data_IF_265291610458
#
_entry.id   IF_265291610458
#
_cell.length_a   1.000
_cell.length_b   1.000
_cell.length_c   1.000
_cell.angle_alpha   90.00
_cell.angle_beta   90.00
_cell.angle_gamma   90.00
#
_symmetry.space_group_name_H-M   'P 1'
#
loop_
_entity.id
_entity.type
_entity.pdbx_description
1 polymer ?
#
# COMPACT_ATOMS: atom_id res chain seq x y z
N UNK A 1 39.70 -0.40 28.89
CA UNK A 1 39.03 -1.41 29.40
C UNK A 1 38.09 -2.04 28.48
N UNK A 2 37.72 -2.94 27.60
CA UNK A 2 36.93 -3.48 26.71
C UNK A 2 35.64 -3.35 26.71
N UNK A 3 34.56 -2.79 26.13
CA UNK A 3 33.04 -2.49 26.23
C UNK A 3 32.84 -3.81 24.67
N UNK A 4 32.13 -5.13 26.34
CA UNK A 4 31.47 -5.98 25.76
C UNK A 4 30.28 -4.85 25.04
N UNK A 5 30.84 -4.65 23.18
CA UNK A 5 29.43 -4.60 22.39
C UNK A 5 28.15 -5.87 22.74
N UNK A 6 27.26 -5.81 23.34
CA UNK A 6 25.90 -6.43 23.19
C UNK A 6 25.47 -5.78 21.82
N UNK A 7 25.29 -6.17 21.16
CA UNK A 7 24.05 -5.63 20.20
C UNK A 7 22.68 -5.55 20.43
N UNK A 8 21.88 -4.76 20.49
CA UNK A 8 20.72 -3.93 20.59
C UNK A 8 20.01 -5.42 20.48
N UNK A 9 19.98 -6.42 19.87
CA UNK A 9 19.63 -7.64 19.54
C UNK A 9 19.74 -8.11 20.90
N UNK A 10 20.59 -8.55 21.33
CA UNK A 10 20.83 -9.55 23.01
C UNK A 10 20.32 -8.59 23.57
N UNK A 11 20.68 -6.90 24.02
CA UNK A 11 19.97 -6.10 25.50
C UNK A 11 18.40 -6.68 25.09
N UNK A 12 17.69 -6.56 24.29
CA UNK A 12 16.02 -6.84 23.87
C UNK A 12 15.46 -8.10 24.16
N UNK A 13 16.75 -9.25 23.95
CA UNK A 13 16.02 -10.55 24.46
C UNK A 13 16.90 -10.81 25.89
N UNK A 14 17.33 -10.10 25.84
CA UNK A 14 18.05 -9.76 27.53
C UNK A 14 16.88 -9.79 28.54
N UNK A 15 16.27 -8.06 27.96
CA UNK A 15 15.01 -7.51 28.77
C UNK A 15 13.91 -8.36 28.71
N UNK A 16 13.40 -9.39 27.88
CA UNK A 16 12.41 -10.07 27.51
C UNK A 16 12.61 -11.01 28.40
N UNK A 17 14.02 -11.46 28.35
CA UNK A 17 14.14 -12.59 29.45
C UNK A 17 13.83 -12.01 31.10
N UNK A 18 14.23 -10.85 31.40
CA UNK A 18 14.56 -10.20 32.74
C UNK A 18 12.69 -10.37 32.89
N UNK A 19 12.01 -10.20 32.18
CA UNK A 19 10.55 -9.84 32.41
C UNK A 19 9.69 -11.13 32.22
N UNK A 20 10.44 -12.75 31.44
CA UNK A 20 9.72 -13.88 31.89
C UNK A 20 9.94 -14.34 33.30
N UNK A 21 11.36 -13.95 33.44
CA UNK A 21 11.91 -14.54 35.22
C UNK A 21 11.41 -13.80 36.40
N UNK A 22 10.15 -12.77 35.88
CA UNK A 22 9.90 -11.95 36.74
C UNK A 22 11.06 -10.94 37.83
N UNK A 23 12.15 -10.98 37.23
CA UNK A 23 13.09 -9.84 38.10
C UNK A 23 13.00 -8.49 38.29
N UNK A 24 12.08 -8.01 37.23
CA UNK A 24 11.91 -6.59 37.42
C UNK A 24 10.40 -6.38 38.12
N UNK A 25 10.87 -5.61 39.10
CA UNK A 25 9.66 -4.99 39.97
C UNK A 25 9.12 -4.00 39.11
N UNK A 26 9.76 -2.90 38.62
CA UNK A 26 8.79 -1.94 37.65
C UNK A 26 9.48 -2.08 36.34
N UNK A 27 8.94 -2.56 35.15
CA UNK A 27 9.32 -2.91 34.56
C UNK A 27 9.53 -1.92 33.14
N UNK A 28 8.26 -1.18 33.50
CA UNK A 28 8.14 0.55 33.09
C UNK A 28 9.04 1.58 32.85
N UNK A 29 9.45 1.46 34.43
CA UNK A 29 10.80 2.46 34.84
C UNK A 29 12.38 1.80 33.61
N UNK A 30 12.63 0.84 33.99
CA UNK A 30 13.72 0.15 33.70
C UNK A 30 13.56 0.44 32.03
N UNK A 31 12.34 0.23 31.05
CA UNK A 31 12.11 0.71 29.82
C UNK A 31 12.30 2.00 29.43
N UNK A 32 11.61 2.56 30.09
CA UNK A 32 11.81 4.48 30.46
C UNK A 32 13.75 4.67 29.99
N UNK A 33 14.21 3.96 31.05
CA UNK A 33 15.71 4.49 31.35
C UNK A 33 16.75 3.73 30.08
N UNK A 34 16.23 2.58 29.51
CA UNK A 34 17.31 1.75 28.72
C UNK A 34 16.69 1.87 27.60
N UNK A 35 15.39 2.79 26.97
CA UNK A 35 15.47 2.04 25.72
C UNK A 35 16.07 2.43 24.55
N UNK A 36 17.29 3.27 24.84
CA UNK A 36 18.20 3.98 23.72
C UNK A 36 19.24 2.68 23.33
N UNK A 37 19.95 2.51 24.44
CA UNK A 37 20.36 0.95 24.31
C UNK A 37 19.74 -0.49 24.01
N UNK A 38 18.12 -0.23 24.25
CA UNK A 38 17.40 -1.46 23.27
C UNK A 38 17.28 -0.87 22.03
N UNK A 39 17.34 0.28 21.19
CA UNK A 39 16.88 0.45 20.18
C UNK A 39 18.05 0.98 19.38
N UNK A 40 19.61 1.26 19.71
CA UNK A 40 20.61 1.51 19.06
C UNK A 40 20.96 0.55 17.78
N UNK A 41 20.00 -0.83 17.73
CA UNK A 41 20.93 -1.47 16.51
C UNK A 41 19.45 -1.14 15.04
N UNK A 42 18.56 -0.77 15.34
CA UNK A 42 17.23 -0.84 14.88
C UNK A 42 17.16 -0.52 13.59
N UNK A 43 17.66 0.97 13.56
CA UNK A 43 17.31 1.58 12.52
C UNK A 43 18.96 1.02 11.09
N UNK A 44 19.56 0.78 12.19
CA UNK A 44 21.17 0.02 11.29
C UNK A 44 20.36 -1.18 10.29
N UNK A 45 19.65 -2.43 11.03
CA UNK A 45 19.41 -3.42 10.86
C UNK A 45 18.05 -3.23 10.26
N UNK A 46 17.23 -2.33 10.29
CA UNK A 46 16.17 -1.95 9.31
C UNK A 46 16.90 -1.94 7.96
N UNK A 47 17.39 -0.50 7.18
CA UNK A 47 18.43 -0.27 6.68
C UNK A 47 18.83 -1.69 5.71
N UNK A 48 19.29 -2.94 6.71
CA UNK A 48 19.83 -3.63 5.92
C UNK A 48 18.68 -4.58 5.67
N UNK A 49 17.76 -4.49 6.44
CA UNK A 49 16.98 -5.62 5.96
C UNK A 49 15.79 -5.16 4.58
N UNK A 50 15.65 -3.41 4.62
CA UNK A 50 15.28 -2.88 3.09
C UNK A 50 15.69 -2.66 2.43
N UNK A 51 17.41 -2.63 2.45
CA UNK A 51 18.45 -2.54 1.47
C UNK A 51 18.79 -0.96 1.27
N UNK A 52 18.05 0.16 1.85
CA UNK A 52 17.75 1.12 1.85
C UNK A 52 18.72 1.97 3.00
N UNK A 53 19.77 2.65 2.81
CA UNK A 53 20.80 3.01 3.51
C UNK A 53 20.25 4.69 3.98
N UNK A 54 19.49 5.06 3.19
CA UNK A 54 19.02 7.05 3.76
C UNK A 54 17.58 6.58 4.55
N UNK A 55 17.40 5.60 5.02
CA UNK A 55 15.97 5.24 5.73
C UNK A 55 16.11 6.13 6.99
N UNK A 56 15.34 6.72 7.27
CA UNK A 56 15.52 7.49 8.61
C UNK A 56 13.79 7.40 9.54
N UNK A 57 13.62 6.70 10.46
CA UNK A 57 13.12 6.18 11.74
C UNK A 57 12.75 7.58 12.54
N UNK A 58 11.61 7.27 13.11
CA UNK A 58 11.21 8.60 14.05
C UNK A 58 11.48 7.85 15.44
N UNK A 59 11.43 8.32 16.27
CA UNK A 59 11.70 8.03 17.76
C UNK A 59 10.47 6.78 18.54
N UNK A 60 9.53 7.22 17.89
CA UNK A 60 8.20 6.21 18.45
C UNK A 60 8.50 4.97 17.45
N UNK A 61 8.47 5.36 16.24
CA UNK A 61 8.52 4.18 15.04
C UNK A 61 9.58 3.29 15.54
N UNK A 62 11.45 3.50 16.40
CA UNK A 62 12.23 2.59 16.81
C UNK A 62 11.54 2.02 18.24
N UNK A 63 10.87 2.90 19.11
CA UNK A 63 10.41 2.40 20.20
C UNK A 63 9.30 0.96 19.71
N UNK A 64 8.67 1.37 19.10
CA UNK A 64 7.54 0.39 18.28
C UNK A 64 8.19 -0.63 17.72
N UNK A 65 9.01 -0.58 17.35
CA UNK A 65 9.64 -1.78 16.53
C UNK A 65 10.44 -2.76 17.50
N UNK A 66 10.85 -1.91 18.19
CA UNK A 66 11.69 -2.44 19.78
C UNK A 66 10.69 -2.91 20.71
N UNK A 67 9.70 -2.59 20.83
CA UNK A 67 8.58 -3.41 21.25
C UNK A 67 7.98 -4.34 20.89
N UNK A 68 7.92 -4.47 19.45
CA UNK A 68 7.23 -5.95 18.63
C UNK A 68 8.46 -6.58 18.75
N UNK A 69 9.33 -6.39 18.63
CA UNK A 69 10.89 -7.36 19.22
C UNK A 69 10.47 -8.01 20.38
N UNK A 70 10.09 -6.94 21.82
CA UNK A 70 10.42 -7.46 22.41
C UNK A 70 9.19 -8.79 22.18
N UNK A 71 7.94 -8.28 22.39
CA UNK A 71 6.76 -9.11 22.30
C UNK A 71 6.85 -9.95 21.28
N UNK A 72 7.61 -10.78 20.61
CA UNK A 72 7.77 -11.95 19.84
C UNK A 72 8.59 -12.47 20.67
N UNK A 73 9.77 -12.01 21.29
CA UNK A 73 10.39 -13.00 21.98
C UNK A 73 9.23 -13.68 23.64
N UNK A 74 8.47 -12.91 23.90
CA UNK A 74 7.80 -12.81 24.96
C UNK A 74 6.75 -13.81 24.48
N UNK A 75 6.30 -13.93 23.41
CA UNK A 75 5.37 -14.92 22.27
C UNK A 75 5.88 -16.18 22.33
N UNK A 76 7.25 -15.70 22.42
CA UNK A 76 8.13 -17.83 21.93
C UNK A 76 8.04 -18.04 23.43
N UNK A 77 8.32 -17.72 24.36
CA UNK A 77 8.02 -18.22 25.51
C UNK A 77 6.65 -18.14 26.75
N UNK A 78 5.39 -18.27 25.89
CA UNK A 78 3.80 -18.47 26.28
C UNK A 78 3.80 -17.58 27.01
N UNK A 79 4.39 -16.10 26.89
CA UNK A 79 3.65 -14.70 27.39
C UNK A 79 4.07 -13.27 26.75
N UNK A 80 3.02 -12.43 27.09
CA UNK A 80 2.79 -10.85 26.47
C UNK A 80 3.08 -10.09 27.20
N UNK A 81 3.27 -9.20 26.53
CA UNK A 81 3.31 -7.69 27.05
C UNK A 81 1.99 -7.40 28.00
N UNK A 82 0.79 -7.59 27.81
CA UNK A 82 -0.44 -7.60 28.36
C UNK A 82 -0.35 -7.75 29.66
N UNK A 83 0.36 -9.02 29.99
CA UNK A 83 0.51 -9.07 31.63
C UNK A 83 0.87 -7.45 32.50
N UNK A 84 1.48 -6.49 31.63
CA UNK A 84 1.90 -5.66 32.41
C UNK A 84 1.54 -4.35 32.15
N UNK A 85 0.64 -3.94 33.06
CA UNK A 85 -0.57 -3.14 32.56
C UNK A 85 0.02 -1.60 32.24
N UNK A 86 1.31 -1.28 32.80
CA UNK A 86 1.52 0.20 32.65
C UNK A 86 3.18 -0.28 31.71
N UNK A 87 3.36 -1.19 30.74
CA UNK A 87 4.51 -1.31 30.40
C UNK A 87 3.89 -0.85 28.55
N UNK A 88 4.63 -0.20 27.99
CA UNK A 88 4.03 0.79 26.67
C UNK A 88 3.70 -0.65 25.55
N UNK A 89 2.99 -0.70 25.07
CA UNK A 89 2.51 -1.92 24.39
C UNK A 89 3.14 -1.59 22.58
N UNK A 90 3.07 -2.54 21.85
CA UNK A 90 3.45 -2.01 20.41
C UNK A 90 2.25 -1.72 20.03
N UNK A 91 2.14 -0.70 19.69
CA UNK A 91 0.91 -0.38 18.78
C UNK A 91 0.90 -1.06 17.32
N UNK A 92 -0.32 -1.04 16.83
CA UNK A 92 0.06 -1.81 15.34
C UNK A 92 -0.44 -0.55 14.83
N UNK A 93 0.54 0.09 14.49
CA UNK A 93 0.97 0.65 13.37
C UNK A 93 0.71 0.20 11.78
N UNK A 94 0.44 -1.26 11.37
CA UNK A 94 0.39 -1.76 10.68
C UNK A 94 1.93 -2.63 10.39
N UNK A 95 1.90 -3.65 9.75
CA UNK A 95 3.29 -4.08 9.16
C UNK A 95 4.10 -3.19 8.70
N UNK A 96 4.91 -2.63 9.58
CA UNK A 96 6.00 -1.29 9.17
C UNK A 96 7.15 -2.36 8.02
N UNK A 97 6.59 -2.44 6.77
CA UNK A 97 7.49 -2.94 5.57
C UNK A 97 8.65 -2.26 5.21
N UNK A 98 8.66 -1.22 6.12
CA UNK A 98 9.06 -0.19 5.42
C UNK A 98 9.07 1.12 4.36
N UNK A 99 7.54 0.90 4.09
CA UNK A 99 7.09 1.50 2.83
C UNK A 99 5.76 2.18 3.47
N UNK A 100 6.16 3.97 4.19
CA UNK A 100 4.66 4.07 4.71
C UNK A 100 3.48 4.55 3.53
N UNK A 101 3.68 3.88 2.20
CA UNK A 101 2.97 4.42 1.15
C UNK A 101 2.13 3.58 1.00
N UNK A 102 2.09 1.93 1.85
CA UNK A 102 1.90 1.14 1.63
C UNK A 102 0.95 0.64 3.16
N UNK A 103 1.27 1.52 4.27
CA UNK A 103 0.81 1.31 5.62
C UNK A 103 -0.23 2.34 4.87
N UNK A 104 -0.29 3.51 4.53
CA UNK A 104 -1.66 4.48 4.34
C UNK A 104 -2.64 3.57 3.25
N UNK A 105 -2.14 3.05 2.53
CA UNK A 105 -3.41 2.20 1.69
C UNK A 105 -3.83 0.73 2.57
N UNK A 106 -3.09 0.29 3.72
CA UNK A 106 -3.60 -0.72 4.09
C UNK A 106 -4.74 0.06 5.82
N UNK A 107 -4.49 1.38 5.66
CA UNK A 107 -5.19 1.74 7.07
C UNK A 107 -7.14 1.74 6.84
N UNK A 108 -7.03 1.78 5.70
CA UNK A 108 -8.62 1.84 5.10
C UNK A 108 -9.30 0.60 6.11
N UNK A 109 -10.76 0.86 7.19
CA UNK A 109 -11.04 -0.52 7.74
C UNK A 109 -12.15 -1.29 6.83
N UNK A 110 -11.71 -2.22 6.81
CA UNK A 110 -12.42 -3.40 6.43
C UNK A 110 -13.96 -3.57 6.02
N UNK A 111 -14.31 -3.23 7.40
CA UNK A 111 -16.10 -3.50 7.99
C UNK A 111 -16.58 -2.02 7.34
N UNK A 112 -15.93 -1.14 7.61
CA UNK A 112 -16.77 -0.15 6.35
C UNK A 112 -16.54 0.39 5.09
N UNK A 113 -15.84 -0.35 4.42
CA UNK A 113 -14.96 -0.63 2.78
C UNK A 113 -16.39 -1.66 2.45
N UNK A 114 -17.22 -2.58 3.47
CA UNK A 114 -17.87 -3.79 2.72
C UNK A 114 -19.49 -3.20 3.26
N UNK A 115 -19.78 -2.31 3.81
CA UNK A 115 -20.80 -1.80 4.17
C UNK A 115 -21.26 -1.03 2.77
N UNK A 116 -19.99 0.16 2.09
CA UNK A 116 -20.12 1.18 1.24
C UNK A 116 -20.39 0.14 0.05
N UNK A 117 -19.32 -1.12 -0.04
CA UNK A 117 -19.66 -1.93 -1.18
C UNK A 117 -21.70 -2.09 -1.31
N UNK A 118 -21.76 -3.27 -0.26
CA UNK A 118 -22.96 -3.64 -0.25
C UNK A 118 -24.29 -2.39 -0.62
N UNK A 119 -24.06 -1.25 0.25
CA UNK A 119 -24.54 0.14 -0.24
C UNK A 119 -24.41 0.34 -1.70
N UNK A 120 -23.54 0.70 -2.31
CA UNK A 120 -23.42 0.79 -4.11
C UNK A 120 -23.82 -0.73 -4.98
N UNK A 121 -23.52 -1.48 -4.39
CA UNK A 121 -24.10 -2.69 -4.88
C UNK A 121 -25.83 -3.13 -4.94
N UNK A 122 -26.46 -2.27 -3.87
CA UNK A 122 -27.84 -2.29 -3.93
C UNK A 122 -28.58 -1.04 -5.22
N UNK A 123 -27.54 -0.35 -5.85
CA UNK A 123 -27.91 0.75 -6.50
C UNK A 123 -27.52 0.36 -7.36
N UNK A 124 -26.73 -0.28 -7.88
CA UNK A 124 -25.50 -0.56 -9.14
C UNK A 124 -26.86 -1.15 -10.54
N UNK A 125 -26.69 -0.60 -11.52
CA UNK A 125 -27.29 -1.16 -12.49
C UNK A 125 -26.93 -2.40 -13.28
N UNK A 126 -27.79 -3.13 -13.80
CA UNK A 126 -27.50 -4.75 -14.56
C UNK A 126 -26.26 -4.49 -15.35
N UNK A 127 -26.37 -3.65 -16.23
CA UNK A 127 -24.13 -3.08 -17.12
C UNK A 127 -23.50 -3.12 -16.54
N UNK A 128 -23.96 -2.17 -15.07
CA UNK A 128 -22.60 -1.73 -14.55
C UNK A 128 -22.06 -2.91 -13.58
N UNK A 129 -22.76 -3.59 -13.11
CA UNK A 129 -22.76 -4.84 -12.55
C UNK A 129 -21.98 -6.41 -13.27
N UNK A 130 -22.54 -6.34 -14.47
CA UNK A 130 -21.62 -7.38 -15.48
C UNK A 130 -20.27 -6.57 -15.51
N UNK A 131 -19.96 -5.00 -16.01
CA UNK A 131 -18.62 -4.86 -15.87
C UNK A 131 -17.71 -4.91 -14.53
N UNK A 132 -18.17 -4.72 -13.10
CA UNK A 132 -18.07 -5.01 -11.93
C UNK A 132 -17.66 -6.35 -11.82
N UNK A 133 -18.60 -7.36 -12.37
CA UNK A 133 -18.10 -8.30 -12.02
C UNK A 133 -16.70 -9.01 -12.74
N UNK A 134 -16.90 -9.02 -14.07
CA UNK A 134 -15.71 -9.19 -15.08
C UNK A 134 -14.67 -8.61 -14.33
N UNK A 135 -14.46 -7.29 -13.83
CA UNK A 135 -13.17 -7.26 -14.08
C UNK A 135 -12.64 -7.63 -11.83
N UNK A 136 -13.71 -7.38 -10.93
CA UNK A 136 -13.63 -8.55 -9.83
C UNK A 136 -13.13 -9.88 -10.02
N UNK A 137 -14.06 -10.32 -10.96
CA UNK A 137 -13.19 -12.12 -11.19
C UNK A 137 -11.73 -11.82 -11.34
N UNK A 138 -11.37 -10.75 -12.71
CA UNK A 138 -9.97 -11.16 -13.18
C UNK A 138 -8.83 -10.21 -12.00
N UNK A 139 -9.33 -9.38 -11.09
CA UNK A 139 -8.60 -9.28 -10.18
C UNK A 139 -8.22 -10.34 -8.92
N UNK A 140 -9.69 -10.88 -8.81
CA UNK A 140 -9.31 -11.95 -7.67
C UNK A 140 -8.53 -13.44 -8.11
N UNK A 141 -8.78 -13.16 -9.58
CA UNK A 141 -7.67 -14.75 -9.60
C UNK A 141 -6.72 -14.17 -10.46
N UNK A 142 -5.72 -13.14 -10.09
CA UNK A 142 -5.10 -12.49 -10.69
C UNK A 142 -4.33 -12.78 -12.09
N UNK A 143 -5.64 -12.92 -12.64
CA UNK A 143 -5.83 -13.12 -13.79
C UNK A 143 -4.54 -11.60 -14.82
N UNK A 144 -4.86 -10.86 -14.53
CA UNK A 144 -4.30 -9.28 -14.91
C UNK A 144 -5.10 -8.76 -15.79
N UNK A 145 -5.30 -7.78 -16.32
CA UNK A 145 -5.57 -7.14 -18.01
C UNK A 145 -5.76 -5.64 -17.64
N UNK A 146 -5.95 -5.01 -18.86
CA UNK A 146 -6.25 -3.69 -19.14
C UNK A 146 -7.25 -3.31 -19.21
N UNK A 147 -8.60 -2.72 -18.63
CA UNK A 147 -10.12 -2.89 -18.77
C UNK A 147 -10.06 -1.20 -19.35
N UNK A 148 -10.83 -0.94 -20.45
CA UNK A 148 -11.29 0.50 -20.54
C UNK A 148 -12.54 0.48 -20.46
N UNK A 149 -12.96 1.58 -19.62
CA UNK A 149 -14.36 1.61 -19.18
C UNK A 149 -15.10 2.54 -20.39
N UNK A 150 -16.10 2.14 -20.85
CA UNK A 150 -16.45 3.29 -21.93
C UNK A 150 -18.00 3.63 -21.44
N UNK A 151 -18.64 5.01 -21.68
CA UNK A 151 -19.92 5.66 -21.46
C UNK A 151 -19.48 6.98 -21.22
N UNK A 152 -20.64 8.15 -21.98
CA UNK A 152 -20.63 9.10 -21.64
C UNK A 152 -21.11 9.83 -20.57
N UNK A 153 -20.56 11.27 -20.51
CA UNK A 153 -20.46 11.92 -19.30
C UNK A 153 -22.08 12.12 -18.56
N UNK A 154 -21.59 11.60 -17.04
CA UNK A 154 -23.33 11.16 -16.52
C UNK A 154 -23.64 9.63 -16.17
N UNK A 155 -22.90 8.60 -16.89
CA UNK A 155 -23.01 7.14 -17.16
C UNK A 155 -22.84 6.38 -15.53
N UNK A 156 -22.38 7.41 -14.87
CA UNK A 156 -21.69 6.52 -13.66
C UNK A 156 -20.53 5.71 -13.15
N UNK A 157 -19.58 6.54 -14.50
CA UNK A 157 -18.19 6.05 -14.65
C UNK A 157 -17.41 6.17 -12.94
N UNK A 158 -17.38 6.82 -12.05
CA UNK A 158 -17.10 7.08 -10.83
C UNK A 158 -17.82 6.05 -10.09
N UNK A 159 -19.11 5.78 -10.24
CA UNK A 159 -19.83 4.54 -9.38
C UNK A 159 -19.17 3.44 -9.18
N UNK A 160 -18.92 2.82 -10.56
CA UNK A 160 -18.18 1.53 -10.79
C UNK A 160 -16.95 1.29 -10.33
N UNK A 161 -16.50 2.64 -10.05
CA UNK A 161 -14.54 2.42 -9.38
C UNK A 161 -14.77 2.52 -8.13
N UNK A 162 -15.63 3.47 -7.24
CA UNK A 162 -15.92 3.45 -5.91
C UNK A 162 -16.13 2.30 -5.42
N UNK A 163 -17.00 1.72 -5.99
CA UNK A 163 -17.60 0.16 -6.34
C UNK A 163 -16.89 -1.43 -6.08
N UNK A 164 -15.66 -0.59 -7.06
CA UNK A 164 -14.76 -1.65 -7.44
C UNK A 164 -13.70 -1.76 -6.01
N UNK A 165 -13.34 -0.22 -6.02
CA UNK A 165 -12.26 -0.16 -4.86
C UNK A 165 -12.50 -0.19 -3.75
N UNK A 166 -13.95 -0.01 -3.11
CA UNK A 166 -14.79 -1.00 -1.82
C UNK A 166 -14.58 -2.29 -1.91
N UNK A 167 -14.79 -3.13 -2.92
CA UNK A 167 -15.21 -4.35 -2.85
C UNK A 167 -13.54 -4.82 -2.59
N UNK A 168 -12.61 -4.51 -3.26
CA UNK A 168 -11.07 -4.78 -2.95
C UNK A 168 -10.54 -4.65 -1.84
N UNK A 169 -10.65 -3.28 -1.69
CA UNK A 169 -10.31 -3.20 0.43
C UNK A 169 -10.82 -3.48 1.39
N UNK A 170 -12.45 -4.25 1.15
CA UNK A 170 -13.11 -5.05 2.31
C UNK A 170 -12.53 -6.19 2.30
N UNK A 171 -11.50 -6.88 1.11
CA UNK A 171 -10.61 -8.19 0.96
C UNK A 171 -9.46 -7.67 2.04
N UNK A 172 -8.96 -6.08 2.36
CA UNK A 172 -7.40 -6.09 2.46
C UNK A 172 -6.33 -6.09 1.87
N UNK A 173 -7.00 -5.77 0.80
CA UNK A 173 -6.08 -5.74 -0.58
C UNK A 173 -5.87 -4.25 -1.06
N UNK A 174 -4.84 -3.71 -1.48
CA UNK A 174 -4.84 -1.88 -1.79
C UNK A 174 -4.91 -2.25 -3.07
N UNK A 175 -5.99 -0.21 -3.61
CA UNK A 175 -6.05 -0.38 -5.01
C UNK A 175 -5.83 1.40 -5.04
N UNK A 176 -5.41 1.60 -5.98
CA UNK A 176 -4.64 3.15 -6.00
C UNK A 176 -5.49 3.57 -7.14
N UNK A 177 -6.28 4.56 -6.30
CA UNK A 177 -7.62 5.47 -6.70
C UNK A 177 -6.52 6.65 -8.22
N UNK A 178 -6.25 6.89 -8.96
CA UNK A 178 -5.25 7.95 -9.69
C UNK A 178 -6.61 8.21 -10.52
N UNK A 179 -6.23 9.83 -11.21
CA UNK A 179 -6.82 10.75 -11.79
C UNK A 179 -5.94 11.66 -12.41
N UNK A 180 -6.03 12.37 -13.99
CA UNK A 180 -5.10 13.11 -14.44
C UNK A 180 -5.70 14.47 -13.71
N UNK A 181 -6.63 15.04 -13.10
CA UNK A 181 -7.17 16.08 -12.30
C UNK A 181 -7.43 16.15 -10.85
N UNK A 182 -6.89 16.74 -10.33
CA UNK A 182 -7.16 17.19 -8.95
C UNK A 182 -8.75 16.63 -8.47
N UNK A 183 -9.49 17.73 -8.86
CA UNK A 183 -11.03 17.84 -8.55
C UNK A 183 -10.97 15.79 -8.82
N UNK A 184 -11.04 14.93 -9.95
CA UNK A 184 -11.31 13.74 -10.32
C UNK A 184 -11.08 12.97 -9.28
N UNK A 185 -9.58 13.28 -8.83
CA UNK A 185 -8.83 12.48 -7.55
C UNK A 185 -9.74 12.65 -6.64
N UNK A 186 -10.51 13.78 -6.05
CA UNK A 186 -10.99 13.82 -4.77
C UNK A 186 -12.41 12.61 -4.93
N UNK A 187 -13.22 13.02 -6.14
CA UNK A 187 -14.12 11.90 -6.20
C UNK A 187 -13.81 10.24 -5.62
N UNK A 188 -12.90 9.80 -5.74
CA UNK A 188 -12.41 8.54 -5.10
C UNK A 188 -11.81 9.22 -3.76
N UNK A 189 -11.81 7.80 -2.96
CA UNK A 189 -11.08 7.27 -1.81
C UNK A 189 -10.03 7.00 -1.76
N UNK A 190 -9.37 8.30 -0.90
CA UNK A 190 -7.54 8.13 -1.67
C UNK A 190 -7.09 8.56 -3.12
N UNK A 191 -7.69 8.79 -3.84
CA UNK A 191 -7.68 9.31 -5.37
C UNK A 191 -6.48 10.48 -4.75
N UNK A 192 -5.53 10.43 -5.56
CA UNK A 192 -4.32 11.15 -6.21
C UNK A 192 -4.28 11.76 -7.61
N UNK A 193 -3.76 12.77 -8.07
CA UNK A 193 -3.06 12.83 -9.31
C UNK A 193 -2.48 11.57 -9.75
N UNK A 194 -2.46 11.12 -11.41
CA UNK A 194 -1.10 10.60 -11.68
C UNK A 194 0.29 10.71 -11.42
N UNK A 195 -0.15 11.77 -11.81
CA UNK A 195 1.31 13.03 -11.09
C UNK A 195 2.07 12.63 -9.89
N UNK A 196 0.97 12.78 -8.54
CA UNK A 196 1.70 13.09 -7.49
C UNK A 196 1.96 11.20 -7.01
N UNK A 197 1.11 10.51 -8.05
CA UNK A 197 0.88 8.90 -7.45
C UNK A 197 2.23 8.28 -8.10
N UNK A 198 2.71 8.39 -9.35
CA UNK A 198 3.00 7.92 -10.07
C UNK A 198 4.52 8.67 -10.33
N UNK A 199 5.02 9.85 -9.49
CA UNK A 199 5.76 10.73 -10.23
C UNK A 199 6.21 11.05 -11.60
N UNK A 200 5.08 10.93 -12.85
CA UNK A 200 4.62 11.15 -13.87
C UNK A 200 5.02 13.16 -13.83
N UNK A 201 5.96 13.83 -15.07
CA UNK A 201 5.88 14.90 -14.97
C UNK A 201 5.28 15.14 -15.92
N UNK A 202 4.52 16.94 -15.59
CA UNK A 202 3.80 17.62 -16.67
C UNK A 202 4.08 17.79 -17.91
N UNK A 203 5.42 18.20 -18.05
CA UNK A 203 6.00 18.29 -19.77
C UNK A 203 6.77 16.67 -19.73
N UNK A 204 5.84 16.21 -20.99
CA UNK A 204 6.69 14.92 -21.55
C UNK A 204 7.64 15.42 -22.60
N UNK A 205 9.15 15.33 -22.28
CA UNK A 205 9.81 15.29 -23.15
C UNK A 205 10.35 13.75 -23.35
N UNK A 206 10.89 13.72 -24.54
CA UNK A 206 11.46 12.48 -24.94
C UNK A 206 12.40 11.30 -23.74
N UNK A 207 12.93 12.22 -23.38
CA UNK A 207 14.03 12.23 -22.37
C UNK A 207 13.37 12.16 -20.64
N UNK A 208 11.89 12.06 -20.62
CA UNK A 208 11.24 12.18 -18.95
C UNK A 208 10.94 10.98 -18.73
N UNK A 209 12.32 10.83 -17.73
CA UNK A 209 11.93 9.58 -17.06
C UNK A 209 11.28 9.44 -15.32
N UNK A 210 9.96 8.42 -15.11
CA UNK A 210 9.60 8.71 -14.26
C UNK A 210 10.96 8.38 -12.69
N UNK A 211 11.58 9.45 -12.28
CA UNK A 211 12.40 9.35 -11.17
C UNK A 211 12.08 8.58 -9.96
N UNK A 212 11.03 8.45 -9.43
CA UNK A 212 10.14 8.06 -8.34
C UNK A 212 9.73 6.26 -8.59
N UNK A 213 9.59 6.07 -9.58
CA UNK A 213 9.39 4.55 -9.70
C UNK A 213 10.83 3.77 -10.04
N UNK A 214 11.78 3.81 -9.71
CA UNK A 214 13.03 3.70 -9.56
C UNK A 214 12.97 2.10 -9.07
N UNK A 215 13.50 0.93 -9.43
CA UNK A 215 13.24 -0.60 -8.79
C UNK A 215 13.91 -0.57 -7.48
N UNK A 216 13.28 -0.72 -6.45
CA UNK A 216 13.42 -0.47 -5.03
C UNK A 216 13.02 0.21 -4.35
N UNK A 217 12.44 1.34 -5.11
CA UNK A 217 11.68 2.55 -4.57
C UNK A 217 10.22 2.11 -3.40
N UNK A 218 10.03 3.28 -2.48
CA UNK A 218 8.68 2.77 -2.06
C UNK A 218 7.45 3.17 -2.87
N UNK A 219 7.44 4.05 -4.21
CA UNK A 219 6.45 4.09 -5.37
C UNK A 219 6.62 2.90 -6.40
N UNK A 220 7.67 2.23 -6.54
CA UNK A 220 7.74 0.88 -7.39
C UNK A 220 6.93 -0.56 -6.23
N UNK A 221 7.13 -0.65 -5.03
CA UNK A 221 6.60 -1.53 -3.97
C UNK A 221 5.34 -1.29 -4.21
N UNK A 222 4.74 0.30 -3.69
CA UNK A 222 3.54 0.35 -3.98
C UNK A 222 2.50 -0.13 -5.12
N UNK A 223 2.90 0.01 -6.24
CA UNK A 223 2.58 -0.50 -7.11
C UNK A 223 2.85 -1.97 -7.47
N UNK A 224 3.56 -2.33 -6.65
CA UNK A 224 4.00 -3.57 -6.75
C UNK A 224 2.62 -4.21 -5.74
N UNK A 225 2.75 -3.87 -4.83
CA UNK A 225 1.61 -4.46 -3.30
C UNK A 225 0.14 -4.32 -4.15
N UNK A 226 0.16 -2.81 -4.91
CA UNK A 226 -1.68 -3.19 -5.61
C UNK A 226 -2.06 -4.05 -6.30
N UNK A 227 -3.49 -4.30 -5.99
CA UNK A 227 -4.11 -5.27 -7.21
C UNK A 227 -5.18 -4.86 -7.74
N UNK A 228 -5.49 -3.52 -7.82
CA UNK A 228 -6.19 -2.66 -8.49
C UNK A 228 -5.76 -1.70 -9.11
N UNK A 229 -5.50 -1.16 -10.12
CA UNK A 229 -5.42 0.67 -10.30
C UNK A 229 -6.01 1.50 -11.36
N UNK A 230 -6.95 1.88 -10.71
CA UNK A 230 -8.43 2.62 -11.34
C UNK A 230 -7.40 4.46 -11.85
N UNK A 231 -7.65 4.30 -13.24
CA UNK A 231 -6.97 6.02 -13.17
C UNK A 231 -8.06 6.74 -14.46
N UNK A 232 -8.76 7.34 -13.78
CA UNK A 232 -9.91 8.42 -14.34
C UNK A 232 -9.16 9.20 -14.95
N UNK A 233 -9.74 10.12 -16.28
CA UNK A 233 -9.42 10.80 -17.21
C UNK A 233 -7.91 10.22 -17.87
N UNK A 234 -7.37 9.14 -17.79
CA UNK A 234 -5.55 9.06 -18.02
C UNK A 234 -5.30 9.47 -19.80
N UNK A 235 -4.72 10.64 -19.94
CA UNK A 235 -4.05 10.45 -20.71
C UNK A 235 -3.57 9.01 -21.86
N UNK A 236 -3.52 9.41 -23.52
CA UNK A 236 -3.17 8.29 -24.29
C UNK A 236 -1.77 7.23 -23.24
N UNK A 237 -1.48 6.46 -22.95
CA UNK A 237 -0.63 5.92 -22.53
C UNK A 237 0.41 5.73 -23.20
N UNK A 238 1.35 6.06 -23.01
CA UNK A 238 2.37 6.07 -24.41
C UNK A 238 3.55 4.34 -23.83
N UNK A 239 3.78 3.92 -24.46
CA UNK A 239 4.70 2.94 -24.56
C UNK A 239 5.40 2.32 -23.77
N UNK A 240 5.76 3.83 -22.99
CA UNK A 240 6.88 3.78 -22.17
C UNK A 240 6.36 2.48 -20.59
N UNK A 241 5.09 2.69 -20.52
CA UNK A 241 4.07 2.42 -19.36
C UNK A 241 3.91 0.55 -19.10
N UNK A 242 4.16 0.22 -20.37
CA UNK A 242 3.72 -1.28 -20.41
C UNK A 242 4.24 -2.49 -19.48
N UNK A 243 5.69 -2.27 -19.49
CA UNK A 243 6.05 -3.04 -18.58
C UNK A 243 5.82 -2.72 -17.15
N UNK A 244 5.06 -2.10 -16.32
CA UNK A 244 4.87 -1.50 -15.19
C UNK A 244 3.54 -1.90 -14.40
N UNK A 245 2.17 -2.62 -15.57
CA UNK A 245 1.37 -2.92 -15.59
C UNK A 245 1.19 -3.97 -15.56
N UNK A 246 1.62 -5.25 -16.19
CA UNK A 246 1.87 -6.76 -17.20
C UNK A 246 0.82 -7.31 -16.19
N UNK A 247 0.56 -7.34 -14.82
CA UNK A 247 0.31 -8.15 -13.80
C UNK A 247 -1.05 -7.61 -12.92
N UNK A 248 -1.37 -7.01 -13.27
CA UNK A 248 -2.15 -5.63 -12.65
C UNK A 248 -4.04 -5.78 -13.60
N UNK A 249 -4.81 -5.58 -12.18
CA UNK A 249 -5.73 -4.86 -13.42
C UNK A 249 -5.88 -3.02 -13.08
N UNK A 250 -6.19 -2.72 -14.69
CA UNK A 250 -6.02 -1.72 -14.95
C UNK A 250 -7.20 -1.14 -15.43
N UNK A 251 -7.98 0.02 -15.24
CA UNK A 251 -8.86 0.46 -15.41
C UNK A 251 -9.37 2.27 -15.77
N UNK A 252 -9.03 2.31 -16.97
CA UNK A 252 -9.07 3.56 -17.71
C UNK A 252 -10.39 3.77 -18.40
N UNK A 253 -10.75 5.20 -17.80
CA UNK A 253 -12.26 5.77 -19.24
C UNK A 253 -11.88 6.36 -20.10
N UNK A 254 -12.75 5.82 -21.82
CA UNK A 254 -11.97 6.63 -22.75
C UNK A 254 -12.43 8.02 -23.07
N UNK A 255 -11.74 9.20 -23.69
CA UNK A 255 -12.38 9.96 -24.02
C UNK A 255 -12.73 10.03 -25.66
N UNK A 256 -13.45 10.75 -26.00
CA UNK A 256 -14.07 10.07 -27.44
C UNK A 256 -13.58 10.84 -28.35
N UNK A 257 -12.13 11.72 -28.34
CA UNK A 257 -11.23 11.99 -29.17
C UNK A 257 -10.09 10.79 -28.99
N UNK A 258 -10.16 9.76 -28.02
CA UNK A 258 -8.57 9.02 -27.82
C UNK A 258 -8.29 7.54 -28.72
N UNK A 259 -9.79 7.62 -29.45
CA UNK A 259 -9.67 6.59 -30.15
C UNK A 259 -8.86 5.87 -31.29
N UNK A 260 -8.62 7.27 -31.94
CA UNK A 260 -7.39 6.79 -33.31
C UNK A 260 -5.93 6.30 -32.97
N UNK A 261 -5.43 6.50 -31.21
CA UNK A 261 -4.21 6.61 -30.86
C UNK A 261 -4.25 5.21 -30.00
N UNK A 262 -5.67 5.17 -29.24
CA UNK A 262 -6.10 3.99 -28.50
C UNK A 262 -5.57 2.50 -29.09
N UNK A 263 -6.67 2.33 -30.55
CA UNK A 263 -6.21 1.67 -31.69
C UNK A 263 -5.03 1.36 -32.39
N UNK A 264 -4.15 2.06 -32.40
CA UNK A 264 -2.94 2.04 -32.24
C UNK A 264 -1.80 1.52 -31.56
N UNK A 265 -2.02 2.09 -29.98
CA UNK A 265 -1.48 1.41 -29.16
C UNK A 265 -1.88 -0.27 -28.56
N UNK A 266 -3.00 -0.73 -28.57
CA UNK A 266 -3.53 -1.87 -28.61
C UNK A 266 -3.29 -2.76 -29.70
N UNK A 267 -3.20 -2.71 -30.66
CA UNK A 267 -2.32 -3.31 -31.95
C UNK A 267 -1.15 -3.47 -31.71
N UNK A 268 -0.30 -3.02 -30.76
CA UNK A 268 1.04 -3.78 -29.71
C UNK A 268 0.70 -4.24 -28.68
N UNK A 269 0.19 -4.83 -28.35
CA UNK A 269 -0.03 -5.36 -26.67
C UNK A 269 -0.79 -6.52 -27.08
N UNK A 270 -0.33 -8.37 -26.36
CA UNK A 270 -0.17 -9.38 -26.60
C UNK A 270 -1.40 -9.41 -25.07
N UNK A 271 -3.09 -9.58 -26.25
CA UNK A 271 -3.99 -10.26 -24.68
C UNK A 271 -5.43 -9.25 -25.61
N UNK A 272 -6.37 -10.67 -25.87
CA UNK A 272 -7.48 -9.78 -25.99
C UNK A 272 -9.17 -9.55 -24.99
N UNK A 273 -8.92 -8.80 -25.10
CA UNK A 273 -10.77 -8.42 -25.36
C UNK A 273 -11.47 -6.72 -25.19
N UNK A 274 -12.18 -6.34 -26.21
CA UNK A 274 -12.81 -5.30 -26.29
C UNK A 274 -13.97 -5.58 -25.32
N UNK A 275 -14.25 -4.52 -24.71
CA UNK A 275 -16.12 -4.68 -23.98
C UNK A 275 -16.53 -3.47 -24.66
N UNK A 276 -17.63 -3.29 -25.08
CA UNK A 276 -18.41 -1.98 -25.68
C UNK A 276 -19.56 -1.74 -24.49
#
# INVERSE_FOLDING_TARGET
MPAFFSSGTYTRKLFARMLVSSCLSQPHVVWEATWEYLTEDVLYKKRRETGRLDMNLTIEQIKNISLTEIENHLLSNGRSLKKWKLMPKPEDFGCYNGNRLIDDELKYVVEDQLKENETLMAMITDEQRRVYNQISDAVLNDSGGVFFLYGYGGTGKTFVYKALSSAIRSRGMIVLNTASSGIAALLLEGGRTAHFRFGIPIDIDEFSTCKKMEPGSDHAELVKAAKLIVWDEAPMMSRHYKDLYRYRAILTPTNDEVDKINDYMLSQLPGNNFYH
#
